data_IF_873227567246
#
_entry.id   IF_873227567246
#
_cell.length_a   1.000
_cell.length_b   1.000
_cell.length_c   1.000
_cell.angle_alpha   90.00
_cell.angle_beta   90.00
_cell.angle_gamma   90.00
#
_symmetry.space_group_name_H-M   'P 1'
#
loop_
_entity.id
_entity.type
_entity.pdbx_description
1 polymer ?
#
# COMPACT_ATOMS: atom_id res chain seq x y z
N UNK A 1 -13.62 7.74 -21.71
CA UNK A 1 -12.34 6.94 -21.12
C UNK A 1 -12.75 7.02 -19.71
N UNK A 2 -12.46 6.10 -19.12
CA UNK A 2 -12.61 6.34 -17.31
C UNK A 2 -11.10 7.63 -16.93
N UNK A 3 -11.51 8.34 -16.35
CA UNK A 3 -10.80 9.62 -15.43
C UNK A 3 -10.10 8.94 -14.20
N UNK A 4 -8.92 8.59 -14.41
CA UNK A 4 -8.03 8.15 -13.30
C UNK A 4 -7.59 9.34 -12.79
N UNK A 5 -7.37 9.29 -11.34
CA UNK A 5 -6.43 10.07 -10.23
C UNK A 5 -5.68 9.51 -9.00
N UNK A 6 -4.59 9.86 -9.14
CA UNK A 6 -3.90 9.36 -7.48
C UNK A 6 -3.71 10.56 -6.87
N UNK A 7 -4.48 10.57 -5.34
CA UNK A 7 -4.22 11.67 -4.87
C UNK A 7 -4.28 11.38 -3.08
N UNK A 8 -3.63 12.48 -2.41
CA UNK A 8 -3.30 12.08 -1.03
C UNK A 8 -4.73 11.98 -0.62
N UNK A 9 -4.98 11.01 0.83
CA UNK A 9 -5.94 10.42 1.07
C UNK A 9 -6.62 11.75 2.18
N UNK A 10 -7.79 11.88 1.79
CA UNK A 10 -8.42 13.02 2.62
C UNK A 10 -9.23 12.06 4.03
N UNK A 11 -9.97 12.40 5.49
CA UNK A 11 -10.08 12.06 6.22
C UNK A 11 -11.73 12.03 5.66
N UNK A 12 -12.34 12.31 4.76
CA UNK A 12 -13.69 12.19 3.88
C UNK A 12 -13.92 10.52 3.36
N UNK A 13 -12.38 10.53 3.00
CA UNK A 13 -12.34 9.05 1.90
C UNK A 13 -12.59 8.13 2.97
N UNK A 14 -12.42 8.13 3.86
CA UNK A 14 -12.39 6.89 4.91
C UNK A 14 -13.41 6.21 4.63
N UNK A 15 -14.39 5.88 4.21
CA UNK A 15 -15.18 5.51 4.46
C UNK A 15 -15.51 4.32 3.16
N UNK A 16 -14.92 4.91 2.03
CA UNK A 16 -14.62 4.23 0.69
C UNK A 16 -13.58 3.83 0.94
N UNK A 17 -12.60 3.82 1.74
CA UNK A 17 -11.35 3.05 1.71
C UNK A 17 -11.81 2.01 2.36
N UNK A 18 -12.22 1.95 3.62
CA UNK A 18 -12.63 1.07 4.69
C UNK A 18 -13.59 0.18 3.87
N UNK A 19 -14.70 0.30 2.81
CA UNK A 19 -15.21 -0.86 1.93
C UNK A 19 -13.86 -1.35 1.43
N UNK A 20 -13.01 -0.98 0.67
CA UNK A 20 -11.86 -1.36 -0.19
C UNK A 20 -11.29 -2.33 0.94
N UNK A 21 -11.15 -2.09 2.15
CA UNK A 21 -10.18 -2.76 2.85
C UNK A 21 -10.66 -4.22 3.40
N UNK A 22 -11.78 -3.80 3.46
CA UNK A 22 -12.76 -5.26 3.89
C UNK A 22 -13.04 -6.31 2.71
N UNK A 23 -12.91 -5.32 1.72
CA UNK A 23 -13.20 -6.56 0.29
C UNK A 23 -12.01 -7.52 0.23
N UNK A 24 -10.65 -7.23 0.29
CA UNK A 24 -9.42 -7.05 0.13
C UNK A 24 -8.71 -8.25 1.24
N UNK A 25 -9.20 -8.15 2.33
CA UNK A 25 -8.57 -8.10 3.60
C UNK A 25 -9.29 -9.23 4.35
N UNK A 26 -8.78 -10.14 4.78
CA UNK A 26 -9.27 -10.97 5.88
C UNK A 26 -9.92 -10.22 7.63
N UNK A 27 -8.64 -9.91 7.54
CA UNK A 27 -8.18 -8.98 8.90
C UNK A 27 -8.47 -7.17 8.67
N UNK A 28 -9.51 -6.71 8.20
CA UNK A 28 -9.19 -5.13 7.90
C UNK A 28 -9.03 -4.44 8.84
N UNK A 29 -7.83 -3.33 8.62
CA UNK A 29 -7.89 -2.25 9.42
C UNK A 29 -9.72 -1.76 9.70
N UNK A 30 -10.01 -1.17 11.26
CA UNK A 30 -11.10 -0.38 11.54
C UNK A 30 -10.98 1.50 10.91
N UNK A 31 -11.93 2.00 10.61
CA UNK A 31 -12.38 3.39 10.68
C UNK A 31 -11.45 4.07 11.23
N UNK A 32 -11.47 3.80 12.87
CA UNK A 32 -10.30 4.60 13.75
C UNK A 32 -9.07 4.24 13.51
N UNK A 33 -8.88 3.26 13.07
CA UNK A 33 -6.90 2.89 12.69
C UNK A 33 -6.67 3.69 11.56
N UNK A 34 -7.47 3.71 10.34
CA UNK A 34 -7.27 4.67 9.25
C UNK A 34 -6.90 6.08 9.80
N UNK A 35 -8.01 6.63 10.96
CA UNK A 35 -7.96 7.84 11.19
C UNK A 35 -6.59 8.77 11.65
N UNK A 36 -6.81 7.10 13.03
CA UNK A 36 -5.20 7.78 13.33
C UNK A 36 -3.95 7.95 12.66
N UNK A 37 -3.96 6.94 11.68
CA UNK A 37 -2.98 7.04 10.63
C UNK A 37 -2.96 8.29 9.52
N UNK A 38 -4.12 8.70 9.16
CA UNK A 38 -4.28 10.20 8.48
C UNK A 38 -3.86 11.29 8.83
N UNK A 39 -4.69 11.56 9.97
CA UNK A 39 -5.00 12.81 10.96
C UNK A 39 -3.56 12.45 11.95
N UNK A 40 -3.04 11.87 12.70
CA UNK A 40 -2.08 11.83 13.43
C UNK A 40 -0.88 11.35 13.50
N UNK A 41 -0.29 10.64 12.73
CA UNK A 41 0.63 9.78 12.30
C UNK A 41 1.60 10.71 11.38
N UNK A 42 2.52 11.22 12.15
CA UNK A 42 3.25 12.27 11.37
C UNK A 42 3.93 11.86 10.17
N UNK A 43 4.59 10.81 10.40
CA UNK A 43 5.32 10.07 9.67
C UNK A 43 4.56 9.51 8.88
N UNK A 44 2.66 9.15 8.64
CA UNK A 44 2.19 8.40 7.62
C UNK A 44 1.96 9.63 6.60
N UNK A 45 1.80 8.99 5.41
CA UNK A 45 1.19 9.39 3.96
C UNK A 45 0.55 8.50 3.44
N UNK A 46 -0.64 8.78 3.09
CA UNK A 46 -2.01 8.27 2.73
C UNK A 46 -2.37 8.34 1.20
N UNK A 47 -2.82 7.44 0.34
CA UNK A 47 -2.80 8.20 -1.12
C UNK A 47 -4.25 7.05 -1.21
N UNK A 48 -4.99 7.98 -2.41
CA UNK A 48 -6.30 6.92 -2.87
C UNK A 48 -5.84 6.73 -4.79
N UNK A 49 -6.31 5.96 -5.09
CA UNK A 49 -6.93 5.71 -6.70
C UNK A 49 -8.21 5.82 -7.08
N UNK A 50 -8.69 6.84 -7.89
CA UNK A 50 -10.04 6.57 -7.88
C UNK A 50 -9.94 6.81 -9.59
N UNK A 51 -11.17 6.08 -9.94
CA UNK A 51 -11.72 5.99 -11.20
C UNK A 51 -12.96 6.48 -11.46
N UNK A 52 -13.46 7.48 -11.92
CA UNK A 52 -14.46 8.27 -12.28
C UNK A 52 -15.17 8.52 -10.86
N UNK A 53 -14.35 9.27 -9.87
CA UNK A 53 -14.69 9.52 -8.77
C UNK A 53 -14.66 8.57 -7.71
N UNK A 54 -14.59 7.43 -7.88
CA UNK A 54 -15.01 6.53 -6.82
C UNK A 54 -13.20 5.38 -6.83
N UNK A 55 -13.28 5.71 -5.48
CA UNK A 55 -12.12 5.07 -4.44
C UNK A 55 -11.82 3.53 -5.24
N UNK A 56 -10.97 3.30 -5.80
CA UNK A 56 -10.55 1.90 -6.07
C UNK A 56 -9.81 0.98 -5.34
N UNK A 57 -9.00 1.84 -4.65
CA UNK A 57 -7.80 1.41 -4.12
C UNK A 57 -6.51 2.47 -3.15
N UNK A 58 -6.20 1.94 -2.10
CA UNK A 58 -4.84 3.23 -1.54
C UNK A 58 -3.92 2.47 -1.32
N UNK A 59 -2.88 3.29 -0.93
CA UNK A 59 -2.05 2.80 -0.44
C UNK A 59 -1.07 3.61 0.81
N UNK A 60 -0.51 3.15 1.77
CA UNK A 60 0.13 3.70 2.38
C UNK A 60 1.33 3.71 3.16
N UNK A 61 2.17 4.74 3.11
CA UNK A 61 3.55 5.02 3.13
C UNK A 61 4.33 5.66 4.43
N UNK A 62 4.99 5.41 5.44
CA UNK A 62 5.97 5.61 5.99
C UNK A 62 7.12 5.89 5.96
N UNK A 63 7.43 7.83 6.06
CA UNK A 63 8.91 7.61 5.77
C UNK A 63 9.50 8.36 6.84
N UNK A 64 10.58 7.64 7.73
CA UNK A 64 10.73 8.48 9.16
C UNK A 64 12.54 8.45 9.07
N UNK A 65 13.15 9.43 8.75
CA UNK A 65 14.57 10.27 8.34
C UNK A 65 14.17 9.89 7.27
N UNK A 66 15.26 9.10 6.30
CA UNK A 66 15.22 8.58 5.06
C UNK A 66 14.96 6.93 5.17
N UNK A 67 13.90 6.14 5.76
CA UNK A 67 13.64 4.73 5.69
C UNK A 67 12.41 5.30 5.34
N UNK A 68 11.58 4.40 4.24
CA UNK A 68 10.61 4.87 3.42
C UNK A 68 9.97 3.20 3.82
N UNK A 69 8.76 2.90 4.39
CA UNK A 69 8.01 1.60 4.13
C UNK A 69 6.76 1.61 4.01
N UNK A 70 5.83 0.65 2.77
CA UNK A 70 4.59 0.22 2.23
C UNK A 70 3.86 -0.11 3.66
N UNK A 71 2.80 0.53 4.08
CA UNK A 71 2.31 -0.30 5.62
C UNK A 71 1.06 -1.21 5.04
N UNK A 72 0.81 -0.71 3.81
CA UNK A 72 -0.20 -1.82 3.10
C UNK A 72 -0.55 -0.77 1.67
N UNK A 73 -1.27 -1.53 0.57
CA UNK A 73 -1.72 -1.06 -0.45
C UNK A 73 -2.75 -2.30 -1.25
N UNK A 74 -3.76 -1.86 -1.59
CA UNK A 74 -5.07 -2.62 -1.79
C UNK A 74 -5.51 -1.82 -2.95
N UNK A 75 -6.09 -3.03 -3.73
CA UNK A 75 -7.05 -2.75 -4.95
C UNK A 75 -7.94 -3.12 -4.90
N UNK A 76 -9.45 -2.47 -5.07
CA UNK A 76 -10.82 -3.44 -5.09
C UNK A 76 -11.00 -4.46 -6.28
N UNK A 77 -11.09 -5.60 -5.76
CA UNK A 77 -11.27 -6.63 -6.50
C UNK A 77 -11.53 -6.17 -7.64
N UNK A 78 -12.85 -5.85 -7.82
CA UNK A 78 -13.62 -5.88 -8.67
C UNK A 78 -12.69 -4.64 -10.30
N UNK A 79 -11.76 -3.86 -9.74
CA UNK A 79 -10.67 -3.80 -10.69
C UNK A 79 -9.20 -4.18 -10.70
N UNK A 80 -9.27 -5.42 -10.36
CA UNK A 80 -8.32 -6.14 -10.56
C UNK A 80 -7.75 -6.19 -12.27
N UNK A 81 -6.43 -6.62 -12.74
CA UNK A 81 -6.47 -7.02 -13.86
C UNK A 81 -6.39 -5.55 -14.97
N UNK A 82 -6.03 -4.42 -14.63
CA UNK A 82 -6.19 -2.82 -14.86
C UNK A 82 -5.05 -2.38 -14.88
N UNK A 83 -3.96 -3.60 -14.27
CA UNK A 83 -2.32 -2.83 -13.83
C UNK A 83 -2.57 -1.25 -12.77
N UNK A 84 -4.22 -1.06 -12.18
CA UNK A 84 -3.91 -0.01 -10.95
C UNK A 84 -3.51 0.22 -9.77
N UNK A 85 -2.83 -1.29 -9.70
CA UNK A 85 -1.80 -1.40 -8.17
C UNK A 85 0.12 -1.35 -8.81
N UNK A 86 -0.06 -1.14 -10.29
CA UNK A 86 1.18 -1.03 -10.79
C UNK A 86 1.25 0.62 -10.81
N UNK A 87 -0.12 1.09 -10.89
CA UNK A 87 0.60 2.88 -11.04
C UNK A 87 0.38 3.84 -9.79
N UNK A 88 0.04 2.66 -8.74
CA UNK A 88 -0.62 2.82 -7.90
C UNK A 88 1.05 3.10 -6.83
N UNK A 89 1.20 1.59 -7.37
CA UNK A 89 3.05 1.66 -6.51
C UNK A 89 4.24 2.56 -6.84
N UNK A 90 3.51 2.37 -8.05
CA UNK A 90 5.36 3.45 -8.63
C UNK A 90 4.94 5.48 -8.21
N UNK A 91 3.57 5.17 -8.32
CA UNK A 91 3.39 6.82 -7.50
C UNK A 91 3.96 6.77 -6.26
N UNK A 92 3.44 5.51 -5.15
CA UNK A 92 3.82 6.02 -3.75
C UNK A 92 5.67 5.94 -3.91
N UNK A 93 6.06 5.21 -4.88
CA UNK A 93 7.24 4.96 -4.47
C UNK A 93 8.29 6.76 -4.72
N UNK A 94 7.60 7.02 -5.92
CA UNK A 94 7.95 8.46 -6.24
C UNK A 94 7.89 9.27 -5.05
N UNK A 95 6.93 9.42 -4.67
CA UNK A 95 6.39 10.01 -3.40
C UNK A 95 7.61 9.84 -2.21
N UNK A 96 8.20 8.87 -2.17
CA UNK A 96 8.54 8.06 -1.18
C UNK A 96 10.12 8.67 -1.45
N UNK A 97 10.50 9.05 -2.38
CA UNK A 97 11.80 9.51 -3.12
C UNK A 97 11.77 11.12 -2.62
N UNK A 98 10.59 11.75 -3.42
CA UNK A 98 10.38 12.99 -2.93
C UNK A 98 10.37 13.46 -1.54
N UNK A 99 9.79 12.39 -0.51
CA UNK A 99 9.78 12.33 0.44
C UNK A 99 11.46 12.57 1.57
N UNK A 100 11.75 12.14 1.14
CA UNK A 100 13.60 12.18 1.34
C UNK A 100 13.84 10.87 1.67
N UNK A 101 13.19 9.43 1.00
CA UNK A 101 13.59 7.89 1.08
C UNK A 101 14.88 8.07 0.44
N UNK A 102 15.30 7.02 1.42
CA UNK A 102 16.83 6.28 0.58
C UNK A 102 16.74 5.11 0.45
N UNK A 103 15.55 4.05 0.53
CA UNK A 103 15.23 2.87 1.02
C UNK A 103 13.50 2.51 1.02
N UNK A 104 13.41 1.86 0.09
CA UNK A 104 12.04 1.60 0.55
C UNK A 104 11.90 -0.20 0.67
N UNK A 105 11.06 -0.59 1.74
CA UNK A 105 10.57 -1.74 2.42
C UNK A 105 9.47 -1.95 2.33
N UNK A 106 8.99 -3.22 2.28
CA UNK A 106 7.63 -3.75 2.86
C UNK A 106 7.49 -5.18 2.86
N UNK A 107 6.17 -5.42 3.62
CA UNK A 107 6.44 -7.20 3.59
C UNK A 107 4.66 -7.45 2.65
N UNK A 108 4.90 -8.60 2.32
CA UNK A 108 4.66 -9.54 1.64
C UNK A 108 4.27 -11.08 1.82
N UNK A 109 3.11 -11.60 2.03
CA UNK A 109 2.84 -13.04 2.04
C UNK A 109 3.50 -13.74 1.27
N UNK A 110 4.13 -15.03 1.28
CA UNK A 110 4.73 -15.96 0.65
C UNK A 110 3.91 -16.49 -0.68
N UNK A 111 2.24 -16.36 0.26
CA UNK A 111 1.68 -17.00 -1.29
C UNK A 111 1.57 -15.45 -2.19
N UNK A 112 1.59 -14.64 -1.89
CA UNK A 112 1.11 -13.77 -2.89
C UNK A 112 2.17 -13.89 -4.25
N UNK A 113 2.38 -14.65 -5.01
CA UNK A 113 2.90 -14.22 -6.21
C UNK A 113 3.34 -13.32 -7.06
N UNK A 114 1.93 -12.59 -6.96
CA UNK A 114 1.58 -11.56 -8.33
C UNK A 114 2.16 -10.46 -7.62
N UNK A 115 1.79 -9.72 -6.06
CA UNK A 115 2.45 -8.75 -5.69
C UNK A 115 3.61 -9.18 -5.49
N UNK A 116 4.44 -10.22 -5.71
CA UNK A 116 5.68 -10.67 -5.35
C UNK A 116 6.62 -10.11 -6.77
N UNK A 117 6.01 -10.33 -7.60
CA UNK A 117 6.45 -9.90 -9.27
C UNK A 117 6.46 -8.99 -9.47
N UNK A 118 4.94 -7.69 -9.12
CA UNK A 118 5.39 -6.38 -9.20
C UNK A 118 5.99 -5.86 -8.97
N UNK A 119 6.20 -5.98 -7.25
CA UNK A 119 7.34 -5.59 -6.43
C UNK A 119 9.21 -6.00 -7.24
N UNK A 120 9.25 -6.76 -7.76
CA UNK A 120 10.49 -7.09 -8.48
C UNK A 120 10.49 -6.53 -9.46
N UNK A 121 9.23 -5.61 -10.47
CA UNK A 121 9.83 -4.68 -11.75
C UNK A 121 9.84 -3.34 -10.81
N UNK A 122 9.97 -2.97 -9.92
CA UNK A 122 10.23 -1.87 -9.31
C UNK A 122 11.56 -2.06 -8.58
N UNK A 123 12.09 -3.53 -8.69
CA UNK A 123 13.61 -3.21 -8.22
C UNK A 123 13.76 -4.06 -6.73
N UNK A 124 12.63 -4.24 -6.52
CA UNK A 124 12.72 -5.01 -4.99
C UNK A 124 13.34 -6.41 -5.02
N UNK A 125 13.91 -6.81 -3.92
CA UNK A 125 14.31 -8.30 -3.69
C UNK A 125 14.48 -8.37 -2.48
N UNK A 126 13.82 -9.82 -2.57
CA UNK A 126 13.80 -9.95 -0.80
C UNK A 126 15.15 -10.18 -0.19
N UNK A 127 14.97 -9.50 1.45
CA UNK A 127 15.47 -9.42 2.34
C UNK A 127 15.22 -9.74 3.78
N UNK A 128 14.72 -10.35 3.66
CA UNK A 128 14.20 -10.88 4.66
C UNK A 128 13.00 -12.05 4.94
N UNK A 129 13.12 -12.86 5.99
CA UNK A 129 11.77 -13.46 6.44
C UNK A 129 11.28 -13.32 7.30
N UNK A 130 10.03 -13.12 7.84
CA UNK A 130 9.33 -12.72 9.12
C UNK A 130 8.17 -14.09 9.29
N UNK A 131 8.54 -14.98 10.10
CA UNK A 131 7.97 -15.99 10.64
C UNK A 131 6.63 -15.75 10.95
N UNK A 132 5.50 -16.39 10.50
CA UNK A 132 4.14 -16.20 11.49
C UNK A 132 3.53 -14.93 11.36
N UNK A 133 3.67 -14.26 10.24
CA UNK A 133 3.75 -12.65 10.87
C UNK A 133 2.05 -12.05 10.71
N UNK A 134 1.78 -12.86 9.74
CA UNK A 134 0.60 -12.62 9.07
C UNK A 134 -0.81 -13.56 10.36
N UNK A 135 -1.81 -13.03 11.26
CA UNK A 135 -2.43 -13.87 12.80
C UNK A 135 -3.60 -14.06 11.85
N UNK A 136 -4.07 -14.26 10.55
CA UNK A 136 -5.16 -14.95 10.36
C UNK A 136 -5.13 -16.96 9.72
N UNK A 137 -3.75 -16.87 9.77
CA UNK A 137 -3.35 -18.24 9.19
C UNK A 137 -2.16 -18.66 9.28
N UNK A 138 -1.37 -17.61 10.19
CA UNK A 138 0.24 -18.04 10.87
C UNK A 138 1.08 -18.11 9.86
N UNK A 139 0.94 -17.08 8.37
CA UNK A 139 1.70 -17.31 6.98
C UNK A 139 3.00 -16.46 7.32
N UNK A 140 3.93 -16.88 6.70
CA UNK A 140 5.18 -15.68 6.55
C UNK A 140 4.83 -14.73 5.47
N UNK A 141 6.04 -13.71 5.81
CA UNK A 141 5.89 -12.76 5.36
C UNK A 141 7.27 -12.57 4.57
N UNK A 142 7.83 -12.38 3.30
CA UNK A 142 9.12 -11.98 3.09
C UNK A 142 8.93 -10.35 2.94
N UNK A 143 10.40 -10.05 3.49
CA UNK A 143 11.01 -8.62 3.54
C UNK A 143 11.64 -8.45 2.37
N UNK A 144 10.97 -7.34 1.62
CA UNK A 144 11.47 -7.04 0.01
C UNK A 144 11.72 -5.27 0.27
N UNK A 145 12.87 -4.79 -0.29
CA UNK A 145 13.32 -3.75 -0.49
C UNK A 145 14.15 -3.22 -1.89
N UNK A 146 14.80 -2.18 -1.85
CA UNK A 146 15.05 -1.43 -3.01
C UNK A 146 15.53 0.12 -2.34
N UNK A 147 17.21 0.13 -3.02
CA UNK A 147 17.47 1.42 -2.78
C UNK A 147 16.93 2.67 -3.95
N UNK A 148 16.64 3.97 -3.15
CA UNK A 148 16.00 4.70 -3.75
C UNK A 148 16.94 5.82 -4.40
#
# INVERSE_FOLDING_TARGET
MANLVIRPMELTDIDQVVDVEIAVFDVPWSEDIFYQEVAENKFAYYFVIEIDEVIVGYAGLWVVIDDAQITNIAISPSYRGYKLGEKLFGFTMEQAIRLGGKRLSLEVRVSNIIAQRMYRKFGLVPGGLRKRYYTDNQEDAIVMWVNL
#
